data_IF_414683854413
#
_entry.id   IF_414683854413
#
_cell.length_a   1.000
_cell.length_b   1.000
_cell.length_c   1.000
_cell.angle_alpha   90.00
_cell.angle_beta   90.00
_cell.angle_gamma   90.00
#
_symmetry.space_group_name_H-M   'P 1'
#
loop_
_entity.id
_entity.type
_entity.pdbx_description
1 polymer ?
#
# COMPACT_ATOMS: atom_id res chain seq x y z
N UNK A 1 -5.08 11.15 17.48
CA UNK A 1 -3.52 10.19 17.48
C UNK A 1 -3.71 8.63 17.79
N UNK A 2 -3.80 7.65 16.91
CA UNK A 2 -4.07 5.97 17.09
C UNK A 2 -2.25 5.67 18.13
N UNK A 3 -2.65 5.27 19.05
CA UNK A 3 -0.83 4.79 19.61
C UNK A 3 -1.04 2.94 19.58
N UNK A 4 -0.39 2.27 18.99
CA UNK A 4 -0.26 1.28 19.06
C UNK A 4 1.21 0.38 19.94
N UNK A 5 1.06 -0.74 20.32
CA UNK A 5 2.27 -1.30 21.13
C UNK A 5 2.93 -1.63 20.46
N UNK A 6 4.39 -1.51 20.52
CA UNK A 6 5.59 -2.31 20.12
C UNK A 6 5.61 -3.02 20.79
N UNK A 7 5.89 -4.03 19.37
CA UNK A 7 5.97 -5.68 19.20
C UNK A 7 7.04 -6.25 20.10
N UNK A 8 8.37 -5.14 20.00
CA UNK A 8 9.33 -5.73 20.98
C UNK A 8 10.08 -4.62 22.36
N UNK A 9 9.26 -3.89 22.55
CA UNK A 9 9.79 -3.49 23.74
C UNK A 9 8.06 -3.18 24.35
N UNK A 10 6.92 -3.19 24.03
CA UNK A 10 5.83 -3.10 24.98
C UNK A 10 4.97 -2.01 24.81
N UNK A 11 6.47 -0.71 24.63
CA UNK A 11 5.86 0.50 24.87
C UNK A 11 4.53 0.96 23.85
N UNK A 12 3.80 1.93 24.42
CA UNK A 12 2.74 2.70 23.41
C UNK A 12 3.42 3.54 22.45
N UNK A 13 3.47 3.67 21.07
CA UNK A 13 4.22 4.75 20.11
C UNK A 13 2.90 5.03 19.17
N UNK A 14 3.61 5.98 18.49
CA UNK A 14 2.75 6.45 17.51
C UNK A 14 2.68 5.86 16.23
N UNK A 15 1.30 5.55 15.47
CA UNK A 15 0.76 4.37 14.41
C UNK A 15 1.55 4.91 13.08
N UNK A 16 2.08 6.63 13.55
CA UNK A 16 2.53 7.04 12.52
C UNK A 16 4.33 7.21 12.13
N UNK A 17 4.94 6.73 13.18
CA UNK A 17 6.18 7.08 13.62
C UNK A 17 7.07 5.63 12.81
N UNK A 18 7.80 5.61 11.95
CA UNK A 18 8.55 4.48 11.18
C UNK A 18 9.30 3.49 11.92
N UNK A 19 10.14 4.63 13.18
CA UNK A 19 10.74 3.91 14.16
C UNK A 19 10.19 3.83 15.85
N UNK A 20 10.25 2.73 16.65
CA UNK A 20 10.32 2.86 18.28
C UNK A 20 11.12 4.04 18.67
N UNK A 21 10.47 5.10 19.40
CA UNK A 21 11.15 5.87 19.84
C UNK A 21 12.19 5.46 21.08
N UNK A 22 11.65 3.88 21.66
CA UNK A 22 12.17 3.33 23.21
C UNK A 22 13.13 2.35 22.90
N UNK A 23 12.95 1.99 21.59
CA UNK A 23 13.75 0.52 21.75
C UNK A 23 14.41 1.13 20.22
N UNK A 24 14.43 1.80 19.05
CA UNK A 24 15.04 2.25 18.09
C UNK A 24 14.50 0.47 16.82
N UNK A 25 13.42 -0.16 17.18
CA UNK A 25 12.98 -1.07 16.57
C UNK A 25 12.14 -0.66 15.27
N UNK A 26 12.31 -1.00 13.96
CA UNK A 26 11.19 -1.09 13.21
C UNK A 26 10.00 -0.86 13.38
N UNK A 27 9.01 -0.22 12.95
CA UNK A 27 7.79 -0.05 14.15
C UNK A 27 6.80 -0.99 12.05
N UNK A 28 6.70 -1.89 12.72
CA UNK A 28 5.38 -2.70 12.30
C UNK A 28 4.31 -2.51 11.58
N UNK A 29 3.33 -1.49 12.62
CA UNK A 29 2.03 -0.73 12.58
C UNK A 29 2.27 0.67 11.66
N UNK A 30 2.76 0.70 10.50
CA UNK A 30 2.83 1.56 9.57
C UNK A 30 1.62 1.90 8.81
N UNK A 31 0.42 2.35 9.56
CA UNK A 31 -1.12 2.81 8.94
C UNK A 31 -0.70 3.67 7.53
N UNK A 32 0.60 4.32 7.38
CA UNK A 32 0.84 4.84 6.03
C UNK A 32 1.65 4.80 5.08
N UNK A 33 1.63 3.18 5.45
CA UNK A 33 2.39 3.31 4.49
C UNK A 33 2.43 2.18 3.02
N UNK A 34 1.23 1.41 3.07
CA UNK A 34 0.99 0.48 1.93
C UNK A 34 0.24 0.81 0.92
N UNK A 35 0.81 1.91 0.19
CA UNK A 35 0.71 2.31 -1.37
C UNK A 35 -0.67 2.52 -1.67
N UNK A 36 -1.17 3.34 -1.08
CA UNK A 36 -2.42 3.59 -1.70
C UNK A 36 -2.09 4.34 -3.09
N UNK A 37 -1.61 4.93 -3.14
CA UNK A 37 -0.61 5.68 -4.34
C UNK A 37 -0.32 4.33 -5.46
N UNK A 38 0.30 3.19 -5.38
CA UNK A 38 0.75 2.64 -6.33
C UNK A 38 -0.44 1.64 -6.70
N UNK A 39 -1.33 1.40 -5.61
CA UNK A 39 -2.79 0.62 -6.17
C UNK A 39 -3.54 1.24 -7.14
N UNK A 40 -3.37 2.40 -7.43
CA UNK A 40 -4.32 2.71 -8.22
C UNK A 40 -3.35 3.19 -9.90
N UNK A 41 -2.11 2.75 -9.02
CA UNK A 41 -1.14 3.13 -10.82
C UNK A 41 -1.23 1.75 -11.25
N UNK A 42 -1.22 0.89 -10.64
CA UNK A 42 -1.74 -0.77 -10.85
C UNK A 42 -2.73 -0.88 -11.46
N UNK A 43 -4.10 -0.34 -10.78
CA UNK A 43 -5.44 -1.03 -11.45
C UNK A 43 -5.89 0.34 -12.73
N UNK A 44 -5.18 1.74 -12.66
CA UNK A 44 -5.30 2.28 -14.21
C UNK A 44 -4.68 1.59 -15.13
N UNK A 45 -3.20 0.72 -14.92
CA UNK A 45 -2.64 0.13 -16.07
C UNK A 45 -3.60 -1.32 -16.38
N UNK A 46 -4.12 -1.70 -15.78
CA UNK A 46 -4.72 -3.11 -15.83
C UNK A 46 -5.45 -2.70 -16.73
N UNK A 47 -6.71 -1.47 -16.16
CA UNK A 47 -8.08 -0.91 -17.04
C UNK A 47 -7.36 -0.71 -18.71
N UNK A 48 -6.79 -0.26 -18.23
CA UNK A 48 -6.01 0.27 -19.63
C UNK A 48 -6.00 -0.82 -20.57
N UNK A 49 -5.36 -1.83 -20.06
CA UNK A 49 -4.68 -2.81 -20.55
C UNK A 49 -6.34 -3.64 -21.06
N UNK A 50 -7.13 -3.52 -20.39
CA UNK A 50 -8.42 -4.68 -20.45
C UNK A 50 -9.21 -4.11 -22.25
N UNK A 51 -9.02 -2.86 -22.16
CA UNK A 51 -10.11 -1.93 -22.96
C UNK A 51 -9.22 -2.38 -24.10
N UNK A 52 -7.85 -2.22 -24.63
CA UNK A 52 -6.88 -2.12 -25.58
C UNK A 52 -6.83 -4.07 -26.07
N UNK A 53 -7.33 -4.53 -25.12
CA UNK A 53 -7.68 -6.38 -25.56
C UNK A 53 -8.99 -6.25 -26.30
N UNK A 54 -10.25 -5.87 -25.57
CA UNK A 54 -11.39 -5.65 -26.01
C UNK A 54 -11.13 -5.01 -27.42
N UNK A 55 -11.11 -3.79 -27.33
CA UNK A 55 -10.67 -3.21 -28.73
C UNK A 55 -10.17 -4.14 -29.57
N UNK A 56 -8.94 -4.69 -29.63
CA UNK A 56 -8.22 -5.73 -30.73
C UNK A 56 -8.96 -6.87 -30.79
N UNK A 57 -10.33 -7.29 -29.92
CA UNK A 57 -11.03 -8.58 -30.47
C UNK A 57 -12.07 -8.14 -31.11
N UNK A 58 -12.35 -6.75 -30.71
CA UNK A 58 -13.48 -6.36 -31.64
C UNK A 58 -13.09 -6.03 -32.93
N UNK A 59 -11.89 -5.39 -33.21
CA UNK A 59 -11.00 -5.19 -34.31
C UNK A 59 -10.36 -6.07 -35.10
N UNK A 60 -10.00 -7.49 -34.73
CA UNK A 60 -10.11 -8.45 -35.41
C UNK A 60 -11.20 -8.86 -35.62
N UNK A 61 -11.34 -8.47 -37.54
CA UNK A 61 -12.68 -9.42 -38.09
C UNK A 61 -12.00 -10.69 -37.87
N UNK A 62 -13.47 -11.55 -37.55
CA UNK A 62 -13.68 -12.71 -37.36
C UNK A 62 -13.35 -13.58 -38.96
#
# INVERSE_FOLDING_TARGET
MEKVDCLYCGKKIDADQAHCPHCGAVSHYQKRGYRAGERRRFALLFVALTLICIFFAFWLPR
#
